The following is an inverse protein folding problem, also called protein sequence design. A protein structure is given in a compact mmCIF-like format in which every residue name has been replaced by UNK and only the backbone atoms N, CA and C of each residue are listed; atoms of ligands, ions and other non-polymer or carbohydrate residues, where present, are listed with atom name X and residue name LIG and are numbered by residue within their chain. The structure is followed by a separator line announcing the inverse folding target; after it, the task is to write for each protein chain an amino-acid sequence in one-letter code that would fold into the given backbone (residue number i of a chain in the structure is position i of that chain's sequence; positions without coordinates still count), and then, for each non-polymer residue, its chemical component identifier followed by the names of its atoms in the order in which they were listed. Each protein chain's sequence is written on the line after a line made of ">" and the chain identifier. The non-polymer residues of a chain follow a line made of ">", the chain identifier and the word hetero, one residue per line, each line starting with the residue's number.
data_IF_730100684807
#
_entry.id   IF_730100684807
#
_cell.length_a   1.000
_cell.length_b   1.000
_cell.length_c   1.000
_cell.angle_alpha   90.00
_cell.angle_beta   90.00
_cell.angle_gamma   90.00
#
_symmetry.space_group_name_H-M   'P 1'
#
loop_
_entity.id
_entity.type
_entity.pdbx_description
1 polymer ?
#
# COMPACT_ATOMS: atom_id res chain seq x y z
N UNK A 1 6.14 -12.28 -13.70
CA UNK A 1 5.09 -11.00 -14.26
C UNK A 1 5.80 -9.45 -14.18
N UNK A 2 5.98 -9.63 -15.48
CA UNK A 2 7.39 -8.32 -15.34
C UNK A 2 6.96 -7.06 -15.53
N UNK A 3 7.25 -6.15 -15.02
CA UNK A 3 7.18 -4.66 -14.91
C UNK A 3 7.83 -3.99 -16.50
N UNK A 4 6.80 -3.58 -17.67
CA UNK A 4 7.24 -3.59 -19.10
C UNK A 4 8.56 -2.28 -19.16
N UNK A 5 8.59 -1.19 -17.99
CA UNK A 5 8.94 -0.28 -18.00
C UNK A 5 10.05 -0.48 -16.87
N UNK A 6 11.08 -0.98 -17.17
CA UNK A 6 11.59 -1.96 -15.72
C UNK A 6 12.66 -0.92 -15.00
N UNK A 7 13.34 0.29 -15.91
CA UNK A 7 14.28 1.33 -14.69
C UNK A 7 14.06 2.33 -14.96
N UNK A 8 12.89 3.46 -16.22
CA UNK A 8 12.81 4.80 -16.15
C UNK A 8 12.43 5.68 -15.46
N UNK A 9 11.97 4.50 -14.17
CA UNK A 9 11.51 5.49 -13.35
C UNK A 9 12.79 5.90 -12.48
N UNK A 10 13.54 5.18 -12.32
CA UNK A 10 15.02 4.86 -11.71
C UNK A 10 16.19 6.25 -12.46
N UNK A 11 16.02 5.91 -13.39
CA UNK A 11 17.04 6.74 -14.62
C UNK A 11 16.27 8.71 -14.60
N UNK A 12 14.71 8.95 -15.09
CA UNK A 12 14.18 9.76 -14.62
C UNK A 12 13.14 9.74 -13.49
N UNK A 13 12.81 9.94 -12.62
CA UNK A 13 12.34 9.90 -11.58
C UNK A 13 11.24 10.92 -11.39
N UNK A 14 11.84 12.10 -12.10
CA UNK A 14 10.80 13.48 -12.15
C UNK A 14 9.82 13.69 -12.91
N UNK A 15 9.31 12.84 -14.12
CA UNK A 15 8.15 12.53 -14.75
C UNK A 15 7.03 12.08 -13.98
N UNK A 16 7.31 11.10 -12.71
CA UNK A 16 6.62 10.61 -11.99
C UNK A 16 6.46 11.03 -10.60
N UNK A 17 7.57 12.02 -10.57
CA UNK A 17 7.54 12.70 -9.23
C UNK A 17 6.05 13.61 -8.63
N UNK A 18 5.26 13.51 -7.52
CA UNK A 18 4.27 13.94 -6.97
C UNK A 18 4.59 14.62 -5.52
N UNK A 19 5.10 16.17 -5.15
CA UNK A 19 5.71 15.96 -4.28
C UNK A 19 4.41 17.11 -3.43
N UNK A 20 3.91 17.56 -4.17
CA UNK A 20 2.59 18.61 -3.39
C UNK A 20 1.20 18.43 -3.03
N UNK A 21 1.10 17.04 -3.52
CA UNK A 21 -0.54 16.41 -3.23
C UNK A 21 0.15 15.01 -2.88
N UNK A 22 0.45 15.11 -1.93
CA UNK A 22 0.17 13.79 -1.40
C UNK A 22 -0.68 12.95 -0.76
N UNK A 23 -1.60 12.12 -1.00
CA UNK A 23 -2.50 11.42 -1.05
C UNK A 23 -2.53 11.68 0.96
N UNK A 24 -3.41 11.78 1.31
CA UNK A 24 -2.82 12.03 3.20
C UNK A 24 -2.62 11.30 3.66
N UNK A 25 -1.69 10.83 4.20
CA UNK A 25 -1.06 9.43 5.22
C UNK A 25 -1.53 9.21 6.58
N UNK A 26 -2.05 8.05 6.98
CA UNK A 26 -2.18 7.65 8.13
C UNK A 26 -2.97 8.31 8.83
N UNK A 27 -4.34 7.82 8.95
CA UNK A 27 -5.63 8.21 10.10
C UNK A 27 -6.07 6.97 10.45
N UNK A 28 -6.28 7.02 12.10
CA UNK A 28 -6.79 5.67 12.90
C UNK A 28 -8.25 6.17 12.87
N UNK A 29 -8.76 4.60 11.90
CA UNK A 29 -9.96 4.17 11.46
C UNK A 29 -11.26 4.86 12.26
N UNK A 30 -12.20 5.21 11.06
CA UNK A 30 -13.36 4.45 11.24
C UNK A 30 -14.02 4.13 10.11
N UNK A 31 -14.29 2.62 9.78
CA UNK A 31 -15.23 1.84 9.12
C UNK A 31 -15.28 1.89 7.67
N UNK A 32 -15.05 0.82 6.97
CA UNK A 32 -15.83 -0.24 5.62
C UNK A 32 -17.12 0.30 5.28
N UNK A 33 -17.04 0.05 3.75
CA UNK A 33 -18.25 0.14 3.23
C UNK A 33 -17.90 -0.11 1.81
N UNK A 34 -19.01 -1.19 1.09
CA UNK A 34 -19.31 -1.58 0.09
C UNK A 34 -18.81 -0.58 -1.16
N UNK A 35 -18.09 -0.92 -2.18
CA UNK A 35 -17.60 -0.20 -3.45
C UNK A 35 -16.79 0.66 -3.55
N UNK A 36 -15.45 0.68 -2.81
CA UNK A 36 -14.50 1.69 -2.60
C UNK A 36 -14.35 3.36 -3.39
N UNK A 37 -15.20 3.61 -3.52
CA UNK A 37 -15.45 5.27 -4.30
C UNK A 37 -17.44 5.61 -3.47
N UNK A 38 -17.05 6.71 -2.93
CA UNK A 38 -18.56 6.93 -2.03
C UNK A 38 -19.29 6.35 -1.03
N UNK A 39 -19.22 6.68 -0.02
CA UNK A 39 -20.24 6.59 1.15
C UNK A 39 -19.82 4.67 1.56
N UNK A 40 -19.40 5.13 2.70
CA UNK A 40 -19.12 3.71 3.58
C UNK A 40 -20.21 3.02 4.31
N UNK A 41 -20.93 2.32 4.13
CA UNK A 41 -21.81 1.81 5.16
C UNK A 41 -21.25 0.46 5.19
N UNK A 42 -21.10 0.44 6.87
CA UNK A 42 -20.94 -0.65 7.12
C UNK A 42 -21.06 -1.96 7.12
N UNK A 43 -20.71 -3.30 7.02
CA UNK A 43 -21.18 -4.48 6.39
C UNK A 43 -21.54 -5.22 7.77
N UNK A 44 -23.01 -5.84 7.83
CA UNK A 44 -23.54 -6.60 9.03
C UNK A 44 -23.19 -7.88 9.96
N UNK A 45 -23.12 -7.89 10.94
CA UNK A 45 -22.69 -9.01 11.46
C UNK A 45 -23.37 -10.40 11.01
N UNK A 46 -22.33 -11.45 10.39
CA UNK A 46 -22.92 -12.62 9.82
C UNK A 46 -23.38 -12.47 8.23
N UNK A 47 -23.10 -11.28 7.47
CA UNK A 47 -23.38 -10.85 6.21
C UNK A 47 -22.10 -11.18 5.38
N UNK A 48 -21.93 -11.95 4.19
CA UNK A 48 -20.60 -12.27 3.65
C UNK A 48 -20.09 -11.06 2.49
N UNK A 49 -18.92 -10.86 2.66
CA UNK A 49 -18.64 -9.71 1.67
C UNK A 49 -17.40 -10.35 0.94
N UNK A 50 -17.30 -9.47 -0.39
CA UNK A 50 -16.05 -9.31 -0.86
C UNK A 50 -14.85 -8.39 -1.09
N UNK A 51 -13.60 -8.98 -0.67
CA UNK A 51 -12.37 -7.85 -0.33
C UNK A 51 -11.24 -8.46 -1.80
N UNK A 52 -11.08 -7.02 -1.79
CA UNK A 52 -9.78 -7.19 -2.94
C UNK A 52 -8.39 -6.61 -2.36
N UNK A 53 -7.72 -6.83 -1.72
CA UNK A 53 -6.33 -6.45 -1.71
C UNK A 53 -5.18 -7.54 -0.90
N UNK A 54 -3.59 -6.96 -0.48
CA UNK A 54 -2.82 -7.89 -0.23
C UNK A 54 -3.08 -8.80 0.70
N UNK A 55 -2.67 -9.82 1.06
CA UNK A 55 -2.92 -10.66 2.28
C UNK A 55 -1.03 -10.28 2.98
N UNK A 56 -1.13 -10.41 4.40
CA UNK A 56 -0.41 -10.04 5.26
C UNK A 56 -0.47 -10.61 6.43
N UNK A 57 0.41 -11.48 6.51
CA UNK A 57 0.96 -12.29 8.01
C UNK A 57 1.74 -11.75 8.51
N UNK A 58 1.42 -11.32 10.21
CA UNK A 58 2.47 -10.70 11.15
C UNK A 58 2.68 -11.40 12.30
N UNK A 59 3.47 -10.69 13.30
CA UNK A 59 2.87 -11.22 14.80
C UNK A 59 1.55 -10.71 15.52
N UNK A 60 1.05 -9.63 14.92
CA UNK A 60 -0.51 -8.89 15.05
C UNK A 60 -1.38 -9.67 15.00
N UNK A 61 -1.35 -10.80 13.78
CA UNK A 61 -2.24 -11.84 13.02
C UNK A 61 -2.20 -11.78 11.81
N UNK A 62 -3.42 -11.66 11.02
CA UNK A 62 -3.79 -12.18 9.57
C UNK A 62 -4.57 -11.08 9.15
N UNK A 63 -4.18 -10.48 7.78
CA UNK A 63 -5.21 -9.83 7.13
C UNK A 63 -4.63 -8.97 5.98
N UNK A 64 -6.15 -8.56 5.28
CA UNK A 64 -6.15 -8.17 3.52
C UNK A 64 -5.97 -6.62 3.80
N UNK A 65 -4.52 -6.09 3.38
CA UNK A 65 -4.44 -4.52 2.94
C UNK A 65 -5.04 -4.18 1.73
N UNK A 66 -5.98 -2.64 1.58
CA UNK A 66 -6.58 -2.05 0.63
C UNK A 66 -6.77 -0.53 1.18
N UNK A 67 -7.07 -0.02 -0.08
CA UNK A 67 -7.07 1.41 -0.24
C UNK A 67 -7.67 1.95 -0.94
N UNK A 68 -8.52 3.26 -0.46
CA UNK A 68 -8.85 4.34 -1.36
C UNK A 68 -8.10 5.41 -1.71
N UNK A 69 -8.62 6.39 -2.65
CA UNK A 69 -7.93 8.01 -2.78
C UNK A 69 -7.19 8.54 -1.30
N UNK A 70 -7.96 8.36 -0.15
CA UNK A 70 -7.97 8.92 1.16
C UNK A 70 -7.02 8.48 2.30
N UNK A 71 -7.65 7.19 2.18
CA UNK A 71 -6.94 6.07 3.32
C UNK A 71 -6.56 4.69 2.73
N UNK A 72 -5.51 4.23 3.56
CA UNK A 72 -4.65 2.95 3.57
C UNK A 72 -5.69 1.82 4.80
N UNK A 73 -6.03 0.70 4.16
CA UNK A 73 -6.98 -0.11 5.05
C UNK A 73 -6.57 -1.44 5.87
N UNK A 74 -6.83 -1.94 6.74
CA UNK A 74 -6.60 -3.83 6.48
C UNK A 74 -8.02 -3.96 7.15
N UNK A 75 -7.95 -5.50 6.66
CA UNK A 75 -8.79 -6.38 6.80
C UNK A 75 -8.49 -7.22 7.95
N UNK A 76 -9.12 -7.58 8.93
CA UNK A 76 -8.95 -8.92 10.09
C UNK A 76 -9.16 -10.20 9.57
N UNK A 77 -8.47 -11.27 9.19
CA UNK A 77 -8.78 -12.65 8.87
C UNK A 77 -8.43 -13.44 10.69
N UNK A 78 -9.77 -14.23 10.34
CA UNK A 78 -9.40 -15.11 11.85
C UNK A 78 -8.35 -16.14 11.40
N UNK A 79 -8.56 -16.47 10.15
CA UNK A 79 -7.45 -17.41 9.63
C UNK A 79 -6.15 -17.40 9.07
N UNK A 80 -4.95 -17.51 8.95
CA UNK A 80 -3.72 -17.85 7.68
C UNK A 80 -4.50 -17.89 6.41
N UNK A 81 -3.92 -17.97 5.66
CA UNK A 81 -3.96 -17.86 4.22
C UNK A 81 -2.24 -18.48 3.50
N UNK A 82 -2.53 -19.51 2.80
CA UNK A 82 -1.27 -20.17 2.21
C UNK A 82 -0.72 -19.59 1.32
N UNK A 83 -0.46 -18.38 1.62
CA UNK A 83 0.08 -17.22 0.58
C UNK A 83 1.44 -16.34 1.27
N UNK A 84 2.63 -16.27 0.53
CA UNK A 84 3.21 -15.00 1.00
C UNK A 84 2.87 -13.82 1.43
N UNK A 85 3.30 -13.33 2.62
CA UNK A 85 2.75 -12.00 3.01
C UNK A 85 3.21 -11.41 2.03
N UNK A 86 2.78 -9.86 2.05
CA UNK A 86 2.69 -8.91 0.75
C UNK A 86 3.35 -8.93 -0.38
N UNK A 87 3.06 -9.98 -0.83
CA UNK A 87 3.46 -10.45 -1.95
C UNK A 87 2.39 -11.12 -2.36
N UNK A 88 1.41 -11.19 -2.10
CA UNK A 88 -0.13 -11.13 -2.85
C UNK A 88 -1.17 -10.98 -2.66
N UNK A 89 -1.71 -10.68 -3.80
CA UNK A 89 -2.93 -9.84 -4.11
C UNK A 89 -4.06 -11.02 -3.95
N UNK A 90 -4.88 -10.76 -3.12
CA UNK A 90 -6.28 -11.73 -3.12
C UNK A 90 -7.45 -11.47 -2.80
N UNK A 91 -8.03 -12.10 -3.94
CA UNK A 91 -9.96 -11.66 -3.80
C UNK A 91 -10.28 -12.65 -3.41
N UNK A 92 -10.59 -12.34 -1.86
CA UNK A 92 -12.01 -13.56 -1.38
C UNK A 92 -13.11 -12.75 -0.85
N UNK A 93 -13.47 -14.61 -0.37
CA UNK A 93 -15.25 -14.33 -0.05
C UNK A 93 -15.14 -14.24 1.66
N UNK A 94 -15.71 -13.66 2.80
CA UNK A 94 -15.95 -14.27 3.79
C UNK A 94 -16.79 -13.26 4.72
N UNK A 95 -17.20 -13.95 5.48
CA UNK A 95 -18.28 -13.70 6.94
C UNK A 95 -17.59 -12.88 7.63
N UNK A 96 -18.56 -11.89 8.04
CA UNK A 96 -18.50 -10.94 8.90
C UNK A 96 -18.71 -11.08 10.14
N UNK A 97 -17.70 -11.25 11.09
CA UNK A 97 -17.60 -11.48 12.73
C UNK A 97 -18.32 -10.84 13.53
N UNK A 98 -17.63 -9.21 13.43
CA UNK A 98 -18.06 -7.90 14.41
C UNK A 98 -18.83 -6.82 13.11
N UNK A 99 -20.00 -6.42 14.10
CA UNK A 99 -20.63 -5.14 13.66
C UNK A 99 -19.27 -4.33 14.16
N UNK A 100 -19.16 -3.26 12.35
CA UNK A 100 -18.52 -2.38 12.70
C UNK A 100 -17.01 -2.60 13.31
N UNK A 101 -16.20 -3.60 12.82
CA UNK A 101 -15.02 -3.80 12.85
C UNK A 101 -14.88 -5.12 12.25
N UNK A 102 -15.29 -5.57 10.61
CA UNK A 102 -15.23 -6.90 9.99
C UNK A 102 -14.12 -7.38 9.82
N UNK A 103 -13.81 -8.70 10.98
CA UNK A 103 -12.92 -9.67 10.90
C UNK A 103 -13.72 -10.75 9.73
N UNK A 104 -13.22 -10.78 9.14
CA UNK A 104 -13.47 -12.61 8.42
C UNK A 104 -13.24 -13.38 8.92
N UNK A 105 -14.35 -14.61 8.68
CA UNK A 105 -14.03 -16.00 8.87
C UNK A 105 -14.59 -16.55 7.78
N UNK A 106 -14.39 -18.16 7.56
CA UNK A 106 -14.77 -18.78 6.41
C UNK A 106 -14.77 -18.27 5.40
N UNK A 107 -13.17 -18.20 5.02
CA UNK A 107 -12.64 -17.55 3.98
C UNK A 107 -12.65 -18.22 2.55
N UNK A 108 -13.40 -17.89 1.73
CA UNK A 108 -13.26 -18.53 0.29
C UNK A 108 -12.07 -17.54 -0.53
N UNK A 109 -11.55 -18.54 -1.51
CA UNK A 109 -10.05 -17.25 -1.91
C UNK A 109 -11.07 -17.76 -3.79
N UNK A 110 -11.05 -16.55 -3.93
CA UNK A 110 -11.77 -16.72 -5.66
C UNK A 110 -11.16 -16.52 -6.10
N UNK A 111 -9.90 -15.38 -6.08
CA UNK A 111 -8.62 -15.37 -7.04
C UNK A 111 -7.46 -14.80 -6.46
N UNK A 112 -6.05 -14.89 -6.97
CA UNK A 112 -4.72 -14.55 -6.06
C UNK A 112 -4.09 -14.18 -7.65
N UNK A 113 -3.06 -13.18 -6.98
CA UNK A 113 -2.38 -12.68 -8.25
C UNK A 113 -0.45 -12.66 -7.15
N UNK A 114 0.08 -12.81 -7.79
CA UNK A 114 1.96 -12.70 -7.54
C UNK A 114 2.31 -11.65 -7.64
N UNK A 115 2.79 -10.56 -6.61
CA UNK A 115 3.56 -9.27 -6.96
C UNK A 115 4.82 -9.12 -6.23
N UNK A 116 5.18 -10.35 -6.51
CA UNK A 116 6.60 -10.67 -5.70
C UNK A 116 7.76 -9.71 -6.31
N UNK A 117 7.46 -9.97 -8.10
CA UNK A 117 8.48 -9.21 -8.94
C UNK A 117 8.44 -7.66 -8.63
N UNK A 118 7.28 -7.12 -8.63
CA UNK A 118 7.15 -5.47 -8.62
C UNK A 118 7.97 -4.99 -7.25
N UNK A 119 6.99 -5.59 -5.94
CA UNK A 119 7.87 -5.60 -5.01
C UNK A 119 9.47 -5.50 -4.96
N UNK A 120 9.49 -6.22 -5.10
CA UNK A 120 11.58 -6.59 -5.35
C UNK A 120 12.23 -5.53 -5.95
N UNK A 121 11.41 -5.00 -7.67
CA UNK A 121 11.52 -4.08 -8.38
C UNK A 121 12.31 -2.72 -7.42
N UNK A 122 10.96 -2.11 -6.49
CA UNK A 122 11.07 -0.71 -5.62
C UNK A 122 12.25 -1.14 -4.91
N UNK A 123 11.99 -2.13 -4.25
CA UNK A 123 13.11 -2.51 -3.12
C UNK A 123 14.52 -2.12 -3.08
N UNK A 124 15.23 -2.90 -4.41
CA UNK A 124 15.98 -2.64 -5.19
C UNK A 124 16.32 -1.49 -6.34
N UNK A 125 15.65 -0.32 -6.50
CA UNK A 125 15.86 0.86 -7.03
C UNK A 125 15.65 1.23 -6.36
N UNK A 126 14.99 1.53 -5.20
CA UNK A 126 14.64 2.80 -4.39
C UNK A 126 16.09 3.63 -3.84
N UNK A 127 17.17 3.01 -3.55
CA UNK A 127 18.72 3.86 -3.12
C UNK A 127 19.17 4.69 -4.43
N UNK A 128 18.85 4.07 -5.61
CA UNK A 128 19.14 5.09 -6.43
C UNK A 128 18.23 6.01 -6.69
N UNK A 129 16.77 5.79 -6.84
CA UNK A 129 15.93 6.87 -6.71
C UNK A 129 16.02 7.85 -5.71
N UNK A 130 16.43 7.80 -4.41
CA UNK A 130 16.05 8.84 -3.66
C UNK A 130 17.52 9.30 -4.05
N UNK A 131 18.97 9.21 -4.07
CA UNK A 131 19.85 9.77 -4.80
C UNK A 131 19.59 10.98 -5.36
N UNK A 132 18.43 10.75 -6.38
CA UNK A 132 17.92 11.55 -7.57
C UNK A 132 17.17 12.71 -6.63
N UNK A 133 15.82 12.30 -6.16
CA UNK A 133 14.85 12.86 -5.85
C UNK A 133 15.14 14.04 -4.71
N UNK A 134 15.96 13.49 -3.70
CA UNK A 134 16.76 13.74 -2.51
C UNK A 134 16.80 15.60 -2.10
N UNK A 135 17.19 16.38 -3.24
CA UNK A 135 17.59 17.04 -3.16
C UNK A 135 16.09 18.08 -3.34
N UNK A 136 15.06 17.22 -3.86
CA UNK A 136 13.97 18.08 -4.15
C UNK A 136 12.58 18.10 -2.94
N UNK A 137 13.16 16.65 -2.00
CA UNK A 137 12.13 16.31 -0.92
C UNK A 137 12.78 16.98 0.01
N UNK A 138 14.23 17.00 0.21
CA UNK A 138 14.67 16.73 1.33
C UNK A 138 14.62 17.99 2.83
N UNK A 139 14.33 18.16 4.03
CA UNK A 139 14.39 19.24 4.30
C UNK A 139 15.97 19.87 5.29
N UNK A 140 16.16 20.83 4.78
CA UNK A 140 17.57 21.01 5.11
C UNK A 140 18.05 21.14 6.60
N UNK A 141 16.38 21.41 7.34
CA UNK A 141 17.26 21.41 8.55
C UNK A 141 16.79 19.66 9.51
N UNK A 142 16.22 18.39 8.31
CA UNK A 142 16.33 17.54 8.72
C UNK A 142 17.12 16.83 9.05
N UNK A 143 17.86 15.81 9.80
CA UNK A 143 18.59 14.77 9.97
C UNK A 143 18.58 13.48 9.51
N UNK A 144 16.91 13.42 9.18
CA UNK A 144 16.65 11.69 8.44
C UNK A 144 17.72 11.61 7.61
N UNK A 145 17.96 10.14 7.52
CA UNK A 145 18.61 9.38 6.50
C UNK A 145 17.40 9.03 5.79
N UNK A 146 16.82 9.68 4.50
CA UNK A 146 15.68 8.90 3.82
C UNK A 146 16.32 7.61 3.13
N UNK A 147 17.01 6.97 3.33
CA UNK A 147 17.81 5.67 2.46
C UNK A 147 17.19 4.65 3.72
N UNK A 148 17.05 5.19 4.98
CA UNK A 148 16.96 3.97 5.89
C UNK A 148 15.01 3.68 6.05
N UNK A 149 14.86 3.74 4.70
CA UNK A 149 13.14 3.13 4.69
C UNK A 149 14.09 1.44 4.89
N UNK A 150 13.75 0.74 5.52
CA UNK A 150 13.32 -1.05 5.93
C UNK A 150 12.57 -1.80 5.65
N UNK A 151 11.38 -1.31 5.58
CA UNK A 151 10.31 -2.10 5.35
C UNK A 151 9.09 -1.23 3.99
N UNK A 152 8.76 -2.01 3.23
CA UNK A 152 8.05 -1.23 2.45
C UNK A 152 6.55 -2.11 2.82
N UNK A 153 5.06 -1.85 2.44
CA UNK A 153 4.12 -2.16 2.40
C UNK A 153 3.26 -2.26 1.46
N UNK A 154 2.34 -2.97 1.29
CA UNK A 154 1.93 -3.94 0.16
C UNK A 154 0.17 -3.09 0.62
N UNK A 155 -0.47 -2.50 -0.56
CA UNK A 155 -1.95 -2.56 -0.60
C UNK A 155 -2.61 -2.56 -2.00
N UNK A 156 -3.54 -2.48 -2.23
CA UNK A 156 -4.03 -2.91 -3.35
C UNK A 156 -6.15 -2.76 -3.67
N UNK A 157 -6.14 -2.32 -4.97
CA UNK A 157 -7.57 -1.80 -5.04
C UNK A 157 -8.19 -1.50 -6.87
N UNK A 158 -9.37 -2.63 -6.99
CA UNK A 158 -9.28 -2.94 -8.22
C UNK A 158 -8.17 -2.83 -9.30
N UNK A 159 -7.64 -2.23 -9.77
CA UNK A 159 -6.50 -2.66 -10.54
C UNK A 159 -5.07 -2.16 -10.20
N UNK A 160 -5.11 -1.25 -8.91
CA UNK A 160 -4.45 -0.19 -8.53
C UNK A 160 -3.39 -1.09 -7.43
N UNK A 161 -2.27 -0.90 -7.46
CA UNK A 161 -1.37 -1.42 -6.36
C UNK A 161 -0.66 -0.68 -5.83
N UNK A 162 -0.48 -0.43 -4.53
CA UNK A 162 0.29 0.90 -3.65
C UNK A 162 1.43 -0.12 -2.73
N UNK A 163 2.22 0.60 -2.86
CA UNK A 163 3.98 0.32 -2.35
C UNK A 163 4.20 1.42 -1.35
N UNK A 164 4.62 1.67 -0.40
CA UNK A 164 4.73 2.26 0.83
C UNK A 164 5.87 2.14 1.82
N UNK A 165 6.75 2.90 1.72
CA UNK A 165 8.07 3.30 2.54
C UNK A 165 7.52 4.50 3.34
N UNK A 166 7.86 4.12 4.22
CA UNK A 166 8.45 5.21 5.91
C UNK A 166 9.28 5.67 6.63
N UNK A 167 10.22 6.60 6.48
CA UNK A 167 11.19 6.38 7.66
C UNK A 167 11.06 7.73 8.66
N UNK A 168 11.51 8.08 9.37
CA UNK A 168 10.93 9.18 10.40
C UNK A 168 11.97 9.00 11.66
N UNK A 169 12.23 9.97 11.96
CA UNK A 169 12.96 11.15 13.49
C UNK A 169 12.25 11.10 14.54
N UNK A 170 12.89 12.23 15.31
CA UNK A 170 11.74 12.72 16.47
C UNK A 170 11.29 14.12 16.10
N UNK A 171 11.63 14.55 14.91
CA UNK A 171 11.04 15.66 15.05
C UNK A 171 10.60 15.76 12.70
N UNK A 172 11.07 15.06 12.50
CA UNK A 172 10.66 14.74 10.91
C UNK A 172 10.22 13.31 10.39
N UNK A 173 9.23 12.93 9.38
CA UNK A 173 8.65 12.17 8.83
C UNK A 173 8.65 11.75 7.02
N UNK A 174 9.18 11.15 6.81
CA UNK A 174 9.53 11.03 4.98
C UNK A 174 8.81 9.65 4.70
N UNK A 175 8.11 9.72 3.82
CA UNK A 175 7.06 9.12 3.10
C UNK A 175 7.37 8.99 1.88
N UNK A 176 7.15 7.61 1.16
CA UNK A 176 7.67 7.24 -0.18
C UNK A 176 6.87 6.10 -0.60
N UNK A 177 5.69 6.54 -1.73
CA UNK A 177 4.46 5.36 -2.29
C UNK A 177 4.95 5.89 -3.91
N UNK A 178 4.68 4.50 -4.07
CA UNK A 178 4.85 3.88 -5.64
C UNK A 178 3.20 3.76 -5.95
N UNK A 179 2.22 4.27 -6.70
CA UNK A 179 1.11 3.72 -7.31
C UNK A 179 1.56 3.25 -8.69
N UNK A 180 0.75 2.05 -9.16
CA UNK A 180 0.89 1.20 -10.11
C UNK A 180 0.09 1.02 -10.35
N UNK A 181 -0.80 0.86 -11.85
CA UNK A 181 -1.79 0.49 -12.28
C UNK A 181 -1.27 -0.93 -13.07
N UNK A 182 -2.33 -1.38 -12.63
CA UNK A 182 -2.34 -3.14 -13.89
C UNK A 182 -2.63 -3.00 -15.01
N UNK A 183 -1.87 -3.40 -16.02
CA UNK A 183 -2.34 -3.42 -17.67
C UNK A 183 -1.93 -5.03 -18.09
N UNK A 184 -3.25 -5.88 -18.40
CA UNK A 184 -3.32 -7.35 -18.54
C UNK A 184 -2.43 -7.72 -17.61
N UNK A 185 -0.92 -8.31 -18.38
CA UNK A 185 -0.09 -9.27 -17.21
C UNK A 185 0.80 -8.36 -16.55
N UNK A 186 0.78 -7.12 -16.25
CA UNK A 186 2.51 -6.29 -16.15
C UNK A 186 1.52 -5.18 -15.06
N UNK A 187 2.22 -4.22 -14.35
CA UNK A 187 2.31 -2.90 -13.57
C UNK A 187 2.86 -2.16 -13.97
N UNK A 188 2.21 -1.13 -14.38
CA UNK A 188 3.06 0.38 -15.05
C UNK A 188 2.49 1.03 -14.05
N UNK A 189 3.55 1.61 -13.41
CA UNK A 189 4.56 2.97 -12.50
C UNK A 189 3.37 4.21 -13.03
N UNK A 190 2.13 4.87 -12.51
CA UNK A 190 2.08 5.75 -12.36
C UNK A 190 2.24 7.17 -11.60
N UNK A 191 2.57 6.78 -10.43
CA UNK A 191 3.16 8.29 -9.76
C UNK A 191 4.02 7.28 -8.64
N UNK A 192 4.76 8.25 -8.70
CA UNK A 192 5.89 8.69 -6.81
C UNK A 192 5.39 9.19 -6.16
N UNK A 193 4.64 9.19 -5.09
CA UNK A 193 4.30 10.47 -3.83
C UNK A 193 5.79 10.27 -2.84
N UNK A 194 6.78 11.73 -2.87
CA UNK A 194 7.71 11.68 -1.71
C UNK A 194 7.55 12.52 -1.05
N UNK A 195 7.19 13.04 0.25
CA UNK A 195 7.62 13.99 1.12
C UNK A 195 7.96 13.98 2.07
N UNK A 196 9.04 14.78 2.90
CA UNK A 196 9.21 15.04 4.17
C UNK A 196 8.71 15.99 4.84
N UNK A 197 8.61 16.08 5.96
CA UNK A 197 7.64 17.21 7.15
C UNK A 197 7.77 16.94 8.28
N UNK A 198 7.55 17.71 9.01
CA UNK A 198 7.63 18.12 10.19
C UNK A 198 6.71 17.20 11.12
N UNK A 199 6.73 16.88 12.41
CA UNK A 199 6.04 16.17 12.96
C UNK A 199 5.05 16.97 13.56
N UNK A 200 3.89 16.84 12.93
CA UNK A 200 2.30 17.92 13.67
C UNK A 200 1.87 18.84 12.68
N UNK A 201 2.49 18.92 11.53
CA UNK A 201 2.29 19.67 10.47
C UNK A 201 1.05 19.30 9.63
#
# INVERSE_FOLDING_TARGET
>A
MGCEESERWVEDPFEYLETTEFPGYFQRIPWFGVNGHDGLKPPEKGSHCSVYGVYVSSIAGYFVRTFSDSVLFHIPLKESLPYPSEHTVVKINGKVVHNKEPSLSEVEIIATEEIGEVYRMIVEGYPKLIDKIAGKIHNAKSRLDLKSIEIFHCAAVGNELLIVGRTYDLMYEFDLAFLFEKEDNSYKLKKIFAREFFKGE
#
